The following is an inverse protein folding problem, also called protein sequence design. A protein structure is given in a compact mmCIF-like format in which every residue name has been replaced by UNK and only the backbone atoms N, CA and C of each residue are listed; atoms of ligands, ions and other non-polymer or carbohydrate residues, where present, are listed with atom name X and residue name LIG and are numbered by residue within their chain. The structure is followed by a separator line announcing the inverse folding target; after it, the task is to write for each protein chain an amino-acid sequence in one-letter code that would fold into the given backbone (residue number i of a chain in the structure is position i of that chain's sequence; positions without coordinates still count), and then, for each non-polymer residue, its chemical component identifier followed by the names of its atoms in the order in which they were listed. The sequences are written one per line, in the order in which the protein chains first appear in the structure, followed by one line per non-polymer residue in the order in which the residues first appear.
data_IF_929270491667
#
_entry.id   IF_929270491667
#
_cell.length_a   1.000
_cell.length_b   1.000
_cell.length_c   1.000
_cell.angle_alpha   90.00
_cell.angle_beta   90.00
_cell.angle_gamma   90.00
#
_symmetry.space_group_name_H-M   'P 1'
#
loop_
_entity.id
_entity.type
_entity.pdbx_description
1 polymer ?
#
# COMPACT_ATOMS: atom_id res chain seq x y z
N UNK A 1 -3.79 -49.36 -58.25
CA UNK A 1 -3.85 -49.42 -56.88
C UNK A 1 -3.15 -48.82 -56.22
N UNK A 2 -3.73 -47.75 -55.36
CA UNK A 2 -2.84 -46.83 -53.65
C UNK A 2 -1.84 -45.77 -54.60
N UNK A 3 -2.57 -44.28 -54.12
CA UNK A 3 -2.07 -43.21 -53.16
C UNK A 3 -0.98 -42.71 -53.14
N UNK A 4 -0.54 -41.48 -52.91
CA UNK A 4 0.30 -40.75 -51.85
C UNK A 4 1.38 -41.04 -51.72
N UNK A 5 2.10 -40.03 -51.21
CA UNK A 5 2.35 -38.70 -50.63
C UNK A 5 3.66 -38.44 -50.74
N UNK A 6 4.36 -37.10 -51.62
CA UNK A 6 4.68 -36.18 -51.52
C UNK A 6 5.91 -35.68 -49.94
N UNK A 7 6.55 -34.95 -50.39
CA UNK A 7 7.46 -33.95 -49.95
C UNK A 7 7.75 -33.06 -50.84
N UNK A 8 7.03 -31.69 -49.98
CA UNK A 8 7.58 -30.35 -51.07
C UNK A 8 8.61 -29.52 -50.33
N UNK A 9 9.55 -29.03 -50.83
CA UNK A 9 10.99 -28.19 -50.62
C UNK A 9 10.40 -26.72 -51.50
N UNK A 10 11.18 -25.83 -49.96
CA UNK A 10 11.65 -24.56 -50.51
C UNK A 10 10.93 -23.69 -51.64
N UNK A 11 10.20 -22.52 -51.24
CA UNK A 11 10.79 -21.49 -51.83
C UNK A 11 10.79 -19.99 -50.56
N UNK A 12 12.25 -19.88 -50.60
CA UNK A 12 12.57 -18.43 -49.93
C UNK A 12 12.65 -17.30 -51.17
N UNK A 13 11.69 -16.10 -50.28
CA UNK A 13 12.02 -15.21 -50.74
C UNK A 13 12.11 -13.87 -50.21
N UNK A 14 12.76 -13.38 -49.50
CA UNK A 14 13.36 -11.68 -49.28
C UNK A 14 12.78 -11.07 -49.45
N UNK A 15 12.39 -10.61 -47.94
CA UNK A 15 12.03 -8.71 -48.11
C UNK A 15 13.13 -8.26 -46.80
N UNK A 16 14.49 -8.01 -47.13
CA UNK A 16 15.55 -6.69 -46.75
C UNK A 16 14.57 -5.70 -46.02
N UNK A 17 14.91 -5.16 -44.80
CA UNK A 17 14.32 -3.85 -44.56
C UNK A 17 14.99 -3.80 -43.07
N UNK A 18 16.04 -2.69 -43.64
CA UNK A 18 17.05 -2.28 -42.32
C UNK A 18 15.82 -1.28 -42.11
N UNK A 19 15.60 -0.82 -40.62
CA UNK A 19 15.26 0.11 -40.83
C UNK A 19 14.49 0.15 -38.93
N UNK A 20 15.28 1.40 -38.07
CA UNK A 20 14.89 1.72 -36.81
C UNK A 20 13.78 2.92 -36.75
N UNK A 21 12.67 2.26 -35.90
CA UNK A 21 11.88 3.11 -35.18
C UNK A 21 11.01 4.06 -36.02
N UNK A 22 9.49 3.86 -35.43
CA UNK A 22 8.63 4.41 -35.17
C UNK A 22 7.11 4.41 -35.72
N UNK A 23 6.47 4.44 -34.53
CA UNK A 23 5.13 4.00 -33.55
C UNK A 23 4.12 3.69 -35.31
N UNK A 24 3.83 2.58 -35.95
CA UNK A 24 3.37 2.04 -37.11
C UNK A 24 1.61 1.78 -36.24
N UNK A 25 0.77 2.60 -36.24
CA UNK A 25 -0.52 2.21 -36.51
C UNK A 25 -0.43 1.36 -37.78
N UNK A 26 -0.66 0.39 -37.65
CA UNK A 26 -1.45 -0.36 -38.64
C UNK A 26 -2.95 -0.64 -38.81
N UNK A 27 -3.25 0.47 -39.69
CA UNK A 27 -4.95 0.81 -40.32
C UNK A 27 -5.43 0.09 -41.27
N UNK A 28 -5.23 -1.11 -41.16
CA UNK A 28 -6.09 -2.02 -42.44
C UNK A 28 -7.18 -1.52 -43.20
N UNK A 29 -6.58 -1.26 -43.92
CA UNK A 29 -7.70 -1.30 -45.30
C UNK A 29 -9.37 -2.05 -45.03
N UNK A 30 -10.66 -1.83 -45.18
CA UNK A 30 -11.79 -2.63 -44.78
C UNK A 30 -11.84 -3.99 -45.91
N UNK A 31 -10.75 -3.49 -46.71
CA UNK A 31 -10.96 -5.00 -48.48
C UNK A 31 -9.92 -6.08 -48.23
N UNK A 32 -8.94 -5.79 -47.07
CA UNK A 32 -8.37 -6.86 -46.80
C UNK A 32 -8.89 -8.06 -45.97
N UNK A 33 -10.04 -8.03 -45.53
CA UNK A 33 -10.40 -8.84 -44.26
C UNK A 33 -11.05 -10.34 -44.37
N UNK A 34 -12.02 -9.80 -46.15
CA UNK A 34 -12.33 -11.10 -46.33
C UNK A 34 -11.73 -12.23 -47.47
N UNK A 35 -10.13 -12.25 -47.46
CA UNK A 35 -9.22 -13.44 -48.24
C UNK A 35 -8.56 -14.12 -47.17
N UNK A 36 -8.55 -13.62 -45.91
CA UNK A 36 -7.68 -14.31 -45.18
C UNK A 36 -7.94 -15.81 -45.15
N UNK A 37 -6.66 -16.26 -45.33
CA UNK A 37 -6.57 -18.13 -44.81
C UNK A 37 -8.00 -18.07 -43.14
N UNK A 38 -8.66 -19.59 -43.23
CA UNK A 38 -9.16 -19.63 -42.00
C UNK A 38 -8.02 -19.40 -40.77
N UNK A 39 -6.86 -19.99 -41.20
CA UNK A 39 -5.51 -20.15 -40.07
C UNK A 39 -5.12 -18.61 -39.27
N UNK A 40 -5.31 -17.76 -40.34
CA UNK A 40 -5.02 -16.24 -40.10
C UNK A 40 -5.77 -15.81 -39.01
N UNK A 41 -7.72 -15.97 -39.77
CA UNK A 41 -8.55 -15.44 -38.54
C UNK A 41 -8.38 -16.07 -37.12
N UNK A 42 -7.94 -17.37 -37.06
CA UNK A 42 -7.67 -18.31 -35.71
C UNK A 42 -6.39 -17.87 -35.27
N UNK A 43 -5.07 -17.43 -35.52
CA UNK A 43 -4.28 -16.38 -35.17
C UNK A 43 -4.71 -15.25 -34.46
N UNK A 44 -5.47 -14.24 -35.45
CA UNK A 44 -5.74 -12.84 -34.84
C UNK A 44 -6.95 -13.27 -33.49
N UNK A 45 -7.79 -14.11 -33.82
CA UNK A 45 -8.85 -14.81 -32.76
C UNK A 45 -7.59 -15.11 -31.26
N UNK A 46 -6.70 -15.23 -31.58
CA UNK A 46 -5.82 -15.67 -30.32
C UNK A 46 -4.88 -14.63 -30.05
N UNK A 47 -4.44 -13.83 -30.92
CA UNK A 47 -3.76 -12.73 -30.53
C UNK A 47 -4.49 -11.57 -30.31
N UNK A 48 -6.17 -11.48 -30.28
CA UNK A 48 -7.18 -10.93 -29.48
C UNK A 48 -7.81 -11.48 -28.20
N UNK A 49 -7.25 -12.45 -28.04
CA UNK A 49 -7.37 -13.66 -26.82
C UNK A 49 -6.54 -13.35 -25.54
N UNK A 50 -5.33 -12.25 -26.08
CA UNK A 50 -4.29 -12.32 -25.29
C UNK A 50 -3.85 -10.61 -25.01
N UNK A 51 -5.36 -10.35 -24.75
CA UNK A 51 -5.02 -9.37 -24.27
C UNK A 51 -5.62 -9.42 -22.61
N UNK A 52 -4.93 -10.76 -21.92
CA UNK A 52 -5.02 -10.73 -20.19
C UNK A 52 -4.40 -9.45 -19.75
N UNK A 53 -5.29 -9.10 -19.46
CA UNK A 53 -4.90 -7.91 -18.23
C UNK A 53 -4.36 -8.39 -16.91
N UNK A 54 -3.15 -7.83 -17.30
CA UNK A 54 -1.93 -8.31 -16.11
C UNK A 54 -2.44 -7.90 -14.74
N UNK A 55 -3.27 -8.63 -14.01
CA UNK A 55 -3.58 -8.19 -12.34
C UNK A 55 -2.40 -7.80 -11.69
N UNK A 56 -2.50 -6.71 -11.53
CA UNK A 56 -1.53 -5.48 -10.31
C UNK A 56 -1.97 -6.25 -9.61
N UNK A 57 -0.55 -6.70 -8.62
CA UNK A 57 -0.34 -7.29 -7.35
C UNK A 57 0.25 -6.09 -6.38
N UNK A 58 -0.67 -5.88 -5.49
CA UNK A 58 0.05 -5.06 -4.56
C UNK A 58 0.15 -5.48 -3.27
N UNK A 59 1.20 -4.96 -2.46
CA UNK A 59 2.01 -5.53 -1.41
C UNK A 59 0.85 -5.62 0.07
N UNK A 60 0.13 -6.60 0.40
CA UNK A 60 -0.84 -6.25 1.67
C UNK A 60 -0.35 -5.83 2.92
N UNK A 61 -0.44 -5.36 3.50
CA UNK A 61 -1.76 -4.91 4.13
C UNK A 61 -1.84 -3.28 3.92
N UNK A 62 -1.23 -2.24 3.03
CA UNK A 62 -1.14 -1.48 2.78
C UNK A 62 -1.09 -0.87 1.60
N UNK A 63 -1.05 -1.96 1.02
CA UNK A 63 -1.70 -1.20 -0.25
C UNK A 63 -2.75 -2.08 -1.14
N UNK A 64 -3.78 -1.42 -2.06
CA UNK A 64 -5.07 -1.45 -2.06
C UNK A 64 -4.81 -1.04 -4.01
N UNK A 65 -5.71 -2.14 -5.21
CA UNK A 65 -5.46 -2.10 -6.89
C UNK A 65 -6.36 -1.38 -6.87
N UNK A 66 -6.64 -0.25 -7.50
CA UNK A 66 -7.32 0.82 -8.21
C UNK A 66 -7.95 0.22 -9.29
N UNK A 67 -9.40 0.84 -9.62
CA UNK A 67 -9.91 0.31 -11.30
C UNK A 67 -9.13 0.23 -12.40
N UNK A 68 -8.23 1.76 -12.41
CA UNK A 68 -7.44 1.84 -13.09
C UNK A 68 -6.08 0.81 -12.74
N UNK A 69 -6.02 -0.21 -12.59
CA UNK A 69 -5.00 -0.86 -11.72
C UNK A 69 -3.76 0.00 -11.74
N UNK A 70 -3.65 0.78 -10.69
CA UNK A 70 -2.85 1.28 -10.16
C UNK A 70 -2.69 0.47 -8.27
N UNK A 71 -1.58 0.50 -7.71
CA UNK A 71 -1.24 0.38 -6.23
C UNK A 71 -1.37 1.66 -5.71
N UNK A 72 -2.60 1.79 -4.91
CA UNK A 72 -2.27 3.05 -3.96
C UNK A 72 -2.53 2.68 -2.28
N UNK A 73 -1.66 3.56 -2.06
CA UNK A 73 -1.83 3.41 -0.43
C UNK A 73 -3.50 3.02 0.21
N UNK A 74 -3.25 2.04 1.17
CA UNK A 74 -4.30 2.09 1.86
C UNK A 74 -3.77 2.00 3.43
N UNK A 75 -3.79 2.95 4.30
CA UNK A 75 -3.27 3.19 5.33
C UNK A 75 -4.34 3.18 6.68
N UNK A 76 -3.87 2.38 8.08
CA UNK A 76 -5.09 2.31 8.80
C UNK A 76 -4.84 3.54 9.74
N UNK A 77 -5.95 3.64 10.68
CA UNK A 77 -6.23 4.71 11.50
C UNK A 77 -4.75 5.36 12.54
N UNK A 78 -4.38 6.94 11.94
CA UNK A 78 -3.31 7.17 13.05
C UNK A 78 -2.24 6.98 11.97
N UNK A 79 -1.67 6.60 10.99
CA UNK A 79 -0.97 6.06 10.11
C UNK A 79 -0.90 6.85 8.98
N UNK A 80 0.65 6.93 8.79
CA UNK A 80 0.99 7.72 7.30
C UNK A 80 1.86 6.69 6.35
N UNK A 81 1.89 7.06 5.43
CA UNK A 81 2.81 6.14 4.54
C UNK A 81 4.48 6.51 4.59
N UNK A 82 5.14 5.91 4.66
CA UNK A 82 6.82 4.80 4.71
C UNK A 82 6.89 4.49 3.40
N UNK A 83 7.41 5.67 2.22
CA UNK A 83 8.27 4.96 1.03
C UNK A 83 9.65 4.51 1.34
N UNK A 84 10.36 4.25 2.15
CA UNK A 84 11.57 3.86 2.47
C UNK A 84 11.22 2.46 2.99
N UNK A 85 10.05 1.76 3.68
CA UNK A 85 10.02 0.50 4.01
C UNK A 85 8.73 0.06 3.13
N UNK A 86 7.79 1.01 2.63
CA UNK A 86 6.81 0.36 1.89
C UNK A 86 5.58 0.32 2.97
N UNK A 87 5.80 0.39 4.32
CA UNK A 87 5.15 0.33 5.25
C UNK A 87 4.03 1.47 5.24
N UNK A 88 2.57 1.63 6.02
CA UNK A 88 2.37 2.56 7.13
C UNK A 88 2.26 2.20 8.04
N UNK A 89 3.22 3.37 8.54
CA UNK A 89 4.34 3.86 9.98
C UNK A 89 2.89 4.75 10.93
N UNK A 90 2.78 4.78 12.22
CA UNK A 90 2.59 5.77 12.83
C UNK A 90 2.79 6.92 12.06
N UNK A 91 2.30 7.88 12.56
CA UNK A 91 2.40 9.46 12.42
C UNK A 91 2.75 9.94 13.75
N UNK A 92 3.53 11.25 13.79
CA UNK A 92 4.65 11.49 14.85
C UNK A 92 3.91 11.98 15.76
N UNK A 93 4.55 11.56 17.30
CA UNK A 93 3.26 11.60 18.31
C UNK A 93 2.14 10.66 18.52
N UNK A 94 2.14 9.43 17.49
CA UNK A 94 1.00 8.51 17.62
C UNK A 94 1.67 7.17 18.29
N UNK A 95 1.40 6.31 18.79
CA UNK A 95 1.69 5.39 19.00
C UNK A 95 0.90 3.48 18.67
N UNK A 96 1.68 2.91 18.45
CA UNK A 96 0.59 1.75 18.22
C UNK A 96 -0.16 0.98 19.22
N UNK A 97 -1.41 1.07 18.69
CA UNK A 97 -2.31 -0.12 19.35
C UNK A 97 -3.25 -1.39 18.98
N UNK A 98 -2.76 -1.87 17.53
CA UNK A 98 -2.66 -2.94 16.96
C UNK A 98 -3.31 -2.81 16.03
N UNK A 99 -4.20 -3.73 15.37
CA UNK A 99 -3.92 -3.71 13.99
C UNK A 99 -6.03 -3.76 13.58
N UNK A 100 -6.43 -3.05 12.63
CA UNK A 100 -7.78 -3.09 12.31
C UNK A 100 -7.95 -4.35 11.42
N UNK A 101 -8.99 -4.68 10.73
CA UNK A 101 -10.21 -5.77 10.40
C UNK A 101 -9.39 -6.30 9.13
N UNK A 102 -8.64 -5.63 8.38
CA UNK A 102 -7.89 -5.67 7.00
C UNK A 102 -6.37 -6.22 7.51
N UNK A 103 -6.13 -6.19 8.76
CA UNK A 103 -4.43 -6.25 9.31
C UNK A 103 -3.58 -5.03 8.85
N UNK A 104 -3.87 -3.55 8.85
CA UNK A 104 -3.37 -2.64 8.76
C UNK A 104 -2.97 -2.42 10.24
N UNK A 105 -1.96 -1.89 10.47
CA UNK A 105 -1.40 -0.90 11.91
C UNK A 105 -2.40 0.50 12.15
N UNK A 106 -3.04 0.39 13.66
CA UNK A 106 -3.44 1.19 14.18
C UNK A 106 -2.81 1.86 15.01
N UNK A 107 -2.95 3.55 15.07
CA UNK A 107 -2.14 3.96 15.95
C UNK A 107 -3.18 5.29 16.88
N UNK A 108 -2.92 5.28 17.74
CA UNK A 108 -3.58 6.53 18.22
C UNK A 108 -2.93 7.60 19.54
N UNK A 109 -3.23 8.56 20.12
CA UNK A 109 -2.51 9.44 20.85
C UNK A 109 -2.64 8.81 22.13
N UNK A 110 -1.51 9.36 23.02
CA UNK A 110 -1.43 8.93 24.34
C UNK A 110 -2.20 9.90 24.82
N UNK A 111 -3.03 10.19 25.85
CA UNK A 111 -3.65 10.94 26.34
C UNK A 111 -3.09 11.94 27.39
N UNK A 112 -3.13 13.25 27.51
CA UNK A 112 -2.58 14.37 27.68
C UNK A 112 -3.45 14.52 29.01
N UNK A 113 -2.76 15.57 29.79
CA UNK A 113 -1.35 15.62 29.55
C UNK A 113 -0.44 14.88 30.43
N UNK A 114 -0.94 13.36 30.79
CA UNK A 114 -0.34 12.33 31.70
C UNK A 114 0.74 11.10 31.11
N UNK A 115 0.49 11.45 29.74
CA UNK A 115 1.38 10.41 29.10
C UNK A 115 1.68 11.16 28.04
N UNK A 116 2.77 10.56 27.79
CA UNK A 116 4.41 10.79 26.19
C UNK A 116 4.36 9.46 25.83
N UNK A 117 4.20 9.84 24.55
CA UNK A 117 4.94 8.92 23.48
C UNK A 117 6.23 9.08 23.41
N UNK A 118 6.70 8.13 23.73
CA UNK A 118 8.90 7.79 23.68
C UNK A 118 9.12 7.37 22.13
N UNK A 119 10.64 7.35 22.26
CA UNK A 119 11.03 7.42 20.71
C UNK A 119 11.38 5.65 20.12
N UNK A 120 10.80 4.60 21.01
CA UNK A 120 10.16 3.50 20.88
C UNK A 120 9.18 3.12 20.74
N UNK A 121 8.04 4.62 20.31
CA UNK A 121 6.65 4.17 19.97
C UNK A 121 5.72 3.45 21.33
N UNK A 122 6.40 3.52 22.55
CA UNK A 122 5.41 3.38 23.41
C UNK A 122 4.56 4.64 24.12
N UNK A 123 3.42 4.38 24.97
CA UNK A 123 2.38 5.14 25.74
C UNK A 123 3.20 5.03 26.91
N UNK A 124 3.68 6.25 28.03
CA UNK A 124 4.35 5.72 29.05
C UNK A 124 3.93 7.25 29.82
N UNK A 125 3.88 6.65 31.21
CA UNK A 125 3.68 8.15 32.55
C UNK A 125 4.36 9.19 32.53
N UNK A 126 4.07 10.13 32.55
CA UNK A 126 4.54 12.20 32.24
C UNK A 126 4.35 12.53 33.64
N UNK A 127 4.37 11.95 34.72
CA UNK A 127 3.68 12.41 35.89
C UNK A 127 4.39 13.60 36.55
N UNK A 128 3.81 14.78 37.19
CA UNK A 128 4.04 16.14 37.07
C UNK A 128 4.97 16.19 38.76
N UNK A 129 5.68 16.48 39.42
CA UNK A 129 6.54 16.79 40.76
C UNK A 129 5.41 16.01 41.57
N UNK A 130 5.70 15.19 42.87
CA UNK A 130 4.85 15.11 43.79
C UNK A 130 3.81 14.23 43.46
N UNK A 131 3.33 13.85 41.85
CA UNK A 131 2.27 13.10 41.75
C UNK A 131 2.63 11.23 41.33
N UNK A 132 1.79 10.34 41.36
CA UNK A 132 1.94 9.25 41.07
C UNK A 132 0.56 8.86 39.94
N UNK A 133 1.02 7.67 39.70
CA UNK A 133 -0.32 7.01 38.61
C UNK A 133 -0.74 6.53 39.52
N UNK A 134 -2.21 6.97 38.71
CA UNK A 134 -3.79 6.36 39.38
C UNK A 134 -4.41 5.87 38.02
N UNK A 135 -3.91 4.43 37.74
CA UNK A 135 -4.17 3.13 36.57
C UNK A 135 -6.20 3.11 36.60
N UNK A 136 -6.56 3.39 37.62
CA UNK A 136 -8.65 3.84 37.46
C UNK A 136 -8.71 4.78 37.31
N UNK A 137 -8.39 6.21 37.67
CA UNK A 137 -8.61 7.82 36.29
C UNK A 137 -7.97 7.93 35.45
N UNK A 138 -6.54 7.11 34.90
CA UNK A 138 -5.56 7.39 33.82
C UNK A 138 -5.33 8.34 34.03
N UNK A 139 -4.84 9.06 35.26
CA UNK A 139 -4.31 10.11 35.32
C UNK A 139 -3.10 10.22 36.55
N UNK A 140 -2.14 11.53 36.95
CA UNK A 140 -1.28 11.32 38.03
C UNK A 140 -1.79 12.03 38.70
N UNK A 141 -2.20 11.22 40.11
CA UNK A 141 -2.93 12.13 41.38
C UNK A 141 -1.42 12.91 42.60
N UNK A 142 -1.76 12.87 43.20
CA UNK A 142 -0.86 13.38 44.32
C UNK A 142 -0.48 11.91 45.16
N UNK A 143 0.87 12.06 45.34
CA UNK A 143 1.10 10.69 46.47
C UNK A 143 0.55 11.35 48.02
N UNK A 144 0.06 10.29 48.47
CA UNK A 144 -0.25 9.89 49.53
C UNK A 144 0.40 11.05 50.75
N UNK A 145 0.43 11.64 51.40
CA UNK A 145 0.61 13.02 52.45
C UNK A 145 0.80 14.41 51.67
N UNK A 146 0.44 14.61 50.57
CA UNK A 146 0.59 15.52 49.49
C UNK A 146 -0.51 16.05 49.46
N UNK A 147 -0.63 17.56 48.83
CA UNK A 147 -1.39 18.63 48.39
C UNK A 147 -1.17 18.92 46.57
N UNK A 148 -2.09 19.32 46.23
CA UNK A 148 -1.90 19.92 45.07
C UNK A 148 -1.99 21.50 44.89
N UNK A 149 -0.77 22.18 44.72
CA UNK A 149 -0.63 23.31 44.60
C UNK A 149 -0.32 24.05 43.40
N UNK A 150 -0.38 23.51 42.16
CA UNK A 150 -0.54 23.92 41.15
C UNK A 150 -0.71 23.16 39.69
N UNK A 151 -0.01 24.03 38.51
CA UNK A 151 0.14 22.61 37.21
C UNK A 151 1.39 23.39 36.45
N UNK A 152 2.29 22.52 36.28
CA UNK A 152 3.21 22.80 34.98
C UNK A 152 2.79 23.01 34.30
N UNK A 153 3.83 23.68 32.69
CA UNK A 153 3.97 24.37 31.49
C UNK A 153 2.93 23.09 31.00
N UNK A 154 3.15 22.03 31.06
CA UNK A 154 2.11 20.89 30.58
C UNK A 154 0.96 20.52 30.69
N UNK A 155 0.75 20.98 31.81
CA UNK A 155 -0.60 21.58 32.64
C UNK A 155 -1.00 20.18 33.02
N UNK A 156 0.30 19.45 33.47
CA UNK A 156 0.61 18.37 34.96
C UNK A 156 -0.02 18.88 36.04
N UNK A 157 -0.46 18.27 37.03
CA UNK A 157 -0.47 18.66 38.07
C UNK A 157 0.71 18.84 38.83
N UNK A 158 0.71 19.78 40.00
CA UNK A 158 2.34 19.78 41.06
C UNK A 158 1.54 19.65 42.05
N UNK A 159 2.13 18.51 43.10
CA UNK A 159 1.77 18.40 44.34
C UNK A 159 2.94 18.50 45.35
N UNK A 160 2.87 19.71 46.71
CA UNK A 160 3.65 19.47 47.97
C UNK A 160 3.27 18.45 49.21
N UNK A 161 4.19 18.30 50.33
CA UNK A 161 3.82 18.11 51.18
C UNK A 161 3.23 19.17 52.11
N UNK A 162 2.18 17.81 52.67
CA UNK A 162 1.28 19.04 53.60
C UNK A 162 2.00 19.42 54.85
#
# INVERSE_FOLDING_TARGET
MHYSNCLSILIVSSIVILGKWSNARVIFDNEYRDNLEEQDKTLLKQFNKRHVKRETICPKPYHVVTSDNRCVWSCGQGTQPDITTNECVCQDGYYETGTDQFGRRVCTICPKPYHVVTSDSRCVWSCGQGTQPDITTNECVCQDGYYETGTDQFGRRICSPK
#
